data_IF_047531165953
#
_entry.id   IF_047531165953
#
_cell.length_a   1.000
_cell.length_b   1.000
_cell.length_c   1.000
_cell.angle_alpha   90.00
_cell.angle_beta   90.00
_cell.angle_gamma   90.00
#
_symmetry.space_group_name_H-M   'P 1'
#
loop_
_entity.id
_entity.type
_entity.pdbx_description
1 polymer ?
#
# COMPACT_ATOMS: atom_id res chain seq x y z
N UNK A 1 11.15 -9.45 2.28
CA UNK A 1 11.61 -10.62 2.23
C UNK A 1 11.48 -11.71 3.00
N UNK A 2 10.33 -12.92 2.90
CA UNK A 2 9.50 -13.49 3.97
C UNK A 2 10.41 -14.10 4.53
N UNK A 3 10.25 -14.27 5.58
CA UNK A 3 10.99 -15.68 6.84
C UNK A 3 10.63 -17.05 6.04
N UNK A 4 11.67 -17.97 6.01
CA UNK A 4 11.37 -19.55 6.08
C UNK A 4 9.99 -20.09 6.30
N UNK A 5 9.27 -20.81 5.57
CA UNK A 5 7.99 -21.25 6.48
C UNK A 5 7.78 -21.68 7.57
N UNK A 6 8.92 -22.63 7.45
CA UNK A 6 9.54 -23.31 8.42
C UNK A 6 9.46 -22.50 10.33
N UNK A 7 9.85 -20.94 9.88
CA UNK A 7 10.57 -20.24 11.07
C UNK A 7 9.49 -19.80 11.55
N UNK A 8 8.36 -19.26 10.56
CA UNK A 8 6.99 -18.58 10.81
C UNK A 8 6.31 -19.76 11.33
N UNK A 9 5.97 -20.84 11.08
CA UNK A 9 5.07 -22.24 11.76
C UNK A 9 5.65 -22.57 13.35
N UNK A 10 7.25 -22.28 13.77
CA UNK A 10 7.81 -22.23 15.14
C UNK A 10 7.20 -21.19 15.57
N UNK A 11 7.16 -19.89 14.95
CA UNK A 11 6.82 -18.79 15.80
C UNK A 11 5.56 -18.86 16.55
N UNK A 12 4.08 -19.59 15.71
CA UNK A 12 2.75 -19.30 15.47
C UNK A 12 2.64 -20.52 17.10
N UNK A 13 3.64 -21.81 16.93
CA UNK A 13 3.64 -22.89 17.80
C UNK A 13 3.91 -22.22 19.25
N UNK A 14 5.00 -20.97 19.34
CA UNK A 14 5.30 -20.73 20.33
C UNK A 14 4.34 -19.45 21.29
N UNK A 15 3.85 -19.21 20.18
CA UNK A 15 2.52 -17.73 20.63
C UNK A 15 1.31 -18.61 20.89
N UNK A 16 1.00 -19.58 20.41
CA UNK A 16 0.01 -20.76 20.75
C UNK A 16 0.53 -21.34 22.55
N UNK A 17 1.89 -21.41 22.44
CA UNK A 17 1.94 -22.37 24.22
C UNK A 17 1.77 -20.59 24.91
N UNK A 18 1.89 -19.94 24.80
CA UNK A 18 1.89 -18.65 25.49
C UNK A 18 0.56 -18.27 26.14
N UNK A 19 -0.60 -18.06 24.76
CA UNK A 19 -1.78 -18.43 24.91
C UNK A 19 -2.53 -19.51 25.68
N UNK A 20 -1.85 -20.63 25.42
CA UNK A 20 -2.02 -21.93 26.49
C UNK A 20 -2.07 -21.49 27.76
N UNK A 21 -0.68 -20.62 28.19
CA UNK A 21 -0.23 -20.56 29.79
C UNK A 21 -0.96 -19.49 30.22
N UNK A 22 -1.90 -18.81 29.27
CA UNK A 22 -2.74 -17.79 29.96
C UNK A 22 -4.12 -18.29 29.77
N UNK A 23 -4.48 -19.76 29.88
CA UNK A 23 -5.52 -20.44 30.45
C UNK A 23 -6.84 -20.67 29.75
N UNK A 24 -6.43 -20.73 27.97
CA UNK A 24 -6.73 -21.10 26.47
C UNK A 24 -6.39 -22.44 26.49
N UNK A 25 -7.59 -22.82 25.55
CA UNK A 25 -7.24 -24.05 24.65
C UNK A 25 -7.22 -23.77 23.70
N UNK A 26 -6.16 -24.00 22.84
CA UNK A 26 -5.70 -23.81 21.46
C UNK A 26 -5.57 -24.56 20.57
N UNK A 27 -6.16 -24.05 19.28
CA UNK A 27 -6.04 -25.13 17.93
C UNK A 27 -5.37 -24.23 16.82
N UNK A 28 -4.27 -24.86 16.69
CA UNK A 28 -3.34 -23.81 14.90
C UNK A 28 -3.91 -24.53 13.69
N UNK A 29 -3.52 -23.59 13.03
CA UNK A 29 -4.37 -23.23 11.42
C UNK A 29 -5.52 -23.87 11.63
N UNK A 30 -6.40 -23.66 11.88
CA UNK A 30 -7.60 -23.76 12.03
C UNK A 30 -8.95 -23.09 10.33
N UNK A 31 -8.94 -24.13 9.86
CA UNK A 31 -9.80 -23.72 8.80
C UNK A 31 -11.07 -23.68 8.97
N UNK A 32 -11.93 -22.53 8.95
CA UNK A 32 -13.58 -22.22 9.08
C UNK A 32 -14.24 -21.61 7.91
N UNK A 33 -15.22 -22.21 7.37
CA UNK A 33 -15.99 -21.80 6.26
C UNK A 33 -16.42 -20.55 7.06
N UNK A 34 -16.10 -19.23 5.42
CA UNK A 34 -16.78 -18.10 5.94
C UNK A 34 -17.20 -17.69 4.77
N UNK A 35 -18.87 -16.66 4.91
CA UNK A 35 -19.57 -16.64 3.99
C UNK A 35 -20.67 -17.60 3.56
N UNK A 36 -21.40 -17.12 2.14
CA UNK A 36 -22.65 -18.04 1.65
C UNK A 36 -22.21 -19.02 1.12
N UNK A 37 -20.52 -18.43 0.70
CA UNK A 37 -20.21 -20.08 -0.54
C UNK A 37 -18.85 -20.54 0.31
N UNK A 38 -19.19 -21.74 0.38
CA UNK A 38 -17.84 -22.84 0.98
C UNK A 38 -16.53 -22.11 1.03
N UNK A 39 -16.47 -20.68 1.04
CA UNK A 39 -14.65 -20.53 1.16
C UNK A 39 -14.29 -20.94 2.61
N UNK A 40 -13.01 -21.54 2.72
CA UNK A 40 -12.43 -21.45 3.94
C UNK A 40 -11.49 -20.49 4.20
N UNK A 41 -11.62 -19.33 5.22
CA UNK A 41 -11.06 -18.75 6.38
C UNK A 41 -9.29 -19.66 6.75
N UNK A 42 -8.54 -19.83 6.78
CA UNK A 42 -7.47 -19.80 7.75
C UNK A 42 -7.05 -18.95 8.51
N UNK A 43 -7.28 -19.92 9.65
CA UNK A 43 -6.94 -18.76 11.04
C UNK A 43 -5.63 -19.57 11.77
N UNK A 44 -4.63 -18.44 11.70
CA UNK A 44 -3.17 -19.09 12.27
C UNK A 44 -3.52 -19.56 13.90
N UNK A 45 -4.04 -18.69 14.68
CA UNK A 45 -4.27 -19.88 16.38
C UNK A 45 -6.03 -19.25 16.43
N UNK A 46 -6.87 -20.44 16.90
CA UNK A 46 -8.24 -20.30 17.42
C UNK A 46 -7.91 -20.57 18.81
N UNK A 47 -8.10 -20.06 19.95
CA UNK A 47 -8.08 -19.89 21.03
C UNK A 47 -9.65 -19.63 22.21
N UNK A 48 -9.69 -20.46 22.85
CA UNK A 48 -10.87 -20.30 23.51
C UNK A 48 -10.80 -20.58 25.00
N UNK A 49 -11.50 -20.40 26.31
CA UNK A 49 -11.28 -20.68 27.81
C UNK A 49 -13.06 -21.10 28.44
N UNK A 50 -12.81 -21.56 29.27
CA UNK A 50 -14.13 -21.77 29.99
C UNK A 50 -14.97 -20.91 30.21
N UNK A 51 -14.41 -19.81 30.21
CA UNK A 51 -15.32 -18.41 30.63
C UNK A 51 -16.35 -18.13 29.16
N UNK A 52 -15.97 -18.96 27.80
CA UNK A 52 -16.74 -19.05 26.48
C UNK A 52 -16.49 -18.29 25.95
N UNK A 53 -15.06 -17.52 25.87
CA UNK A 53 -13.97 -16.25 25.66
C UNK A 53 -13.67 -16.71 24.01
N UNK A 54 -13.51 -16.57 22.93
CA UNK A 54 -12.96 -17.37 21.63
C UNK A 54 -12.53 -15.89 20.76
N UNK A 55 -11.50 -16.27 21.15
CA UNK A 55 -9.86 -15.47 20.58
C UNK A 55 -9.33 -15.79 19.26
N UNK A 56 -9.84 -15.16 18.16
CA UNK A 56 -9.14 -15.61 16.80
C UNK A 56 -8.19 -14.78 16.70
N UNK A 57 -6.90 -15.31 16.32
CA UNK A 57 -5.19 -14.88 16.61
C UNK A 57 -4.54 -14.83 15.03
N UNK A 58 -4.31 -13.66 14.59
CA UNK A 58 -2.96 -13.60 13.05
C UNK A 58 -1.82 -13.27 13.66
N UNK A 59 -0.96 -14.29 13.52
CA UNK A 59 0.33 -14.32 13.69
C UNK A 59 1.13 -13.88 12.59
N UNK A 60 2.25 -12.61 12.73
CA UNK A 60 3.23 -12.16 11.30
C UNK A 60 4.59 -11.92 12.59
N UNK A 61 5.61 -12.15 11.41
CA UNK A 61 6.84 -12.63 11.52
C UNK A 61 7.24 -11.56 10.61
N UNK A 62 8.41 -10.79 10.86
CA UNK A 62 9.12 -10.14 10.06
C UNK A 62 10.38 -10.21 10.42
N UNK A 63 11.93 -9.83 9.45
CA UNK A 63 13.39 -10.46 9.46
C UNK A 63 13.27 -8.34 10.21
N UNK A 64 12.24 -7.53 9.60
CA UNK A 64 12.64 -6.54 10.54
C UNK A 64 12.41 -5.89 12.08
N UNK A 65 13.67 -5.13 12.85
CA UNK A 65 13.51 -5.15 14.11
C UNK A 65 12.50 -4.30 14.13
N UNK A 66 11.54 -3.22 13.65
CA UNK A 66 10.65 -2.41 13.79
C UNK A 66 9.30 -2.57 12.44
N UNK A 67 7.83 -2.90 13.02
CA UNK A 67 6.95 -2.82 12.33
C UNK A 67 6.57 -1.77 10.95
N UNK A 68 6.93 -1.72 9.73
CA UNK A 68 6.25 -0.74 9.32
C UNK A 68 4.88 -0.25 9.34
N UNK A 69 4.09 0.77 9.34
CA UNK A 69 3.26 1.22 9.81
C UNK A 69 1.85 0.70 8.65
N UNK A 70 2.60 0.60 7.16
CA UNK A 70 1.94 -0.19 6.44
C UNK A 70 1.63 -1.48 6.28
N UNK A 71 2.49 -2.15 6.82
CA UNK A 71 2.49 -3.70 7.44
C UNK A 71 1.71 -3.68 8.29
N UNK A 72 1.63 -2.97 9.73
CA UNK A 72 0.72 -2.54 10.87
C UNK A 72 -0.50 -2.32 10.58
N UNK A 73 -1.21 -1.71 9.36
CA UNK A 73 -2.32 -0.95 8.87
C UNK A 73 -2.57 -2.58 8.55
N UNK A 74 -1.80 -2.85 7.29
CA UNK A 74 -2.82 -4.28 6.06
C UNK A 74 -2.90 -5.46 6.99
N UNK A 75 -1.95 -6.08 8.37
CA UNK A 75 -2.34 -7.25 9.63
C UNK A 75 -3.11 -6.76 10.21
N UNK A 76 -3.57 -5.40 10.89
CA UNK A 76 -4.54 -5.00 11.40
C UNK A 76 -5.85 -5.04 11.05
N UNK A 77 -6.19 -4.79 9.53
CA UNK A 77 -7.35 -4.83 8.88
C UNK A 77 -7.76 -6.49 8.42
N UNK A 78 -6.65 -6.69 8.33
CA UNK A 78 -7.01 -8.48 8.10
C UNK A 78 -7.72 -9.64 9.64
N UNK A 79 -6.87 -8.80 10.61
CA UNK A 79 -7.08 -9.26 11.83
C UNK A 79 -8.60 -8.77 12.41
N UNK A 80 -9.01 -7.34 11.38
CA UNK A 80 -10.35 -6.74 12.24
C UNK A 80 -11.40 -7.81 11.29
N UNK A 81 -11.29 -8.74 9.99
CA UNK A 81 -12.03 -9.47 9.63
C UNK A 81 -12.25 -10.68 10.46
N UNK A 82 -11.95 -10.92 11.44
CA UNK A 82 -12.22 -12.12 12.24
C UNK A 82 -13.47 -11.83 13.30
N UNK A 83 -13.81 -10.73 13.58
CA UNK A 83 -14.77 -9.81 14.58
C UNK A 83 -15.66 -11.22 14.45
N UNK A 84 -16.20 -11.50 13.32
CA UNK A 84 -17.28 -12.55 13.72
C UNK A 84 -17.74 -14.02 14.56
N UNK A 85 -15.95 -14.04 14.19
CA UNK A 85 -15.54 -15.17 14.87
C UNK A 85 -14.96 -15.05 16.71
N UNK A 86 -14.67 -13.90 16.99
CA UNK A 86 -14.74 -13.15 18.32
C UNK A 86 -15.59 -13.28 18.96
N UNK A 87 -15.34 -14.03 20.05
CA UNK A 87 -16.71 -14.25 21.10
C UNK A 87 -16.15 -13.41 22.53
N UNK A 88 -16.68 -12.48 22.89
CA UNK A 88 -16.55 -11.68 24.36
C UNK A 88 -15.27 -11.32 24.27
N UNK A 89 -14.16 -10.87 23.07
CA UNK A 89 -13.22 -10.54 22.74
C UNK A 89 -13.11 -9.52 21.58
N UNK A 90 -11.88 -9.12 21.91
CA UNK A 90 -11.27 -8.39 20.58
C UNK A 90 -10.15 -9.28 19.11
N UNK A 91 -10.76 -9.81 18.63
CA UNK A 91 -9.50 -10.09 17.48
C UNK A 91 -7.80 -10.15 18.20
N UNK A 92 -7.26 -11.11 17.98
CA UNK A 92 -5.77 -10.47 18.64
C UNK A 92 -4.86 -10.61 16.99
N UNK A 93 -3.76 -9.43 17.10
CA UNK A 93 -2.51 -9.65 16.12
C UNK A 93 -1.31 -9.95 17.11
N UNK A 94 -0.48 -10.46 16.82
CA UNK A 94 0.48 -10.68 17.18
C UNK A 94 1.41 -10.43 15.75
N UNK A 95 2.82 -9.99 16.80
CA UNK A 95 3.68 -9.62 16.03
C UNK A 95 5.15 -10.14 16.53
N UNK A 96 5.98 -10.55 15.93
CA UNK A 96 7.57 -11.14 16.53
C UNK A 96 8.32 -9.94 16.38
N UNK A 97 7.85 -8.55 15.88
CA UNK A 97 8.86 -7.75 16.13
C UNK A 97 8.24 -6.42 17.03
N UNK A 98 9.19 -5.31 16.97
CA UNK A 98 8.32 -4.05 17.67
C UNK A 98 7.38 -3.18 17.19
N UNK A 99 6.75 -2.70 17.74
CA UNK A 99 5.80 -1.63 16.98
C UNK A 99 5.81 -0.75 17.85
N UNK A 100 5.94 0.62 17.14
CA UNK A 100 6.23 2.28 17.74
C UNK A 100 4.84 2.23 18.62
N UNK A 101 4.78 2.49 20.19
CA UNK A 101 3.69 2.57 20.95
C UNK A 101 2.40 3.42 20.18
N UNK A 102 2.92 4.51 19.86
CA UNK A 102 1.56 5.68 19.18
C UNK A 102 1.06 4.77 18.03
N UNK A 103 1.77 3.92 16.92
CA UNK A 103 1.49 3.48 15.92
C UNK A 103 0.27 2.18 16.54
N UNK A 104 0.86 1.28 17.45
CA UNK A 104 -0.06 0.12 18.19
C UNK A 104 -1.22 0.83 18.82
N UNK A 105 -1.20 1.58 19.51
CA UNK A 105 -2.80 2.61 20.02
C UNK A 105 -3.22 2.87 18.85
N UNK A 106 -3.12 3.66 17.97
CA UNK A 106 -3.61 3.73 16.74
C UNK A 106 -4.41 2.45 15.87
N UNK A 107 -3.47 1.43 15.46
CA UNK A 107 -4.31 0.08 15.28
C UNK A 107 -5.06 -0.19 15.73
N UNK A 108 -4.90 -0.58 17.48
CA UNK A 108 -6.39 -0.92 18.28
C UNK A 108 -7.13 -0.53 18.21
N UNK A 109 -7.65 1.13 18.16
CA UNK A 109 -8.71 1.72 18.34
C UNK A 109 -9.49 1.86 17.06
N UNK A 110 -8.61 1.87 16.08
CA UNK A 110 -9.05 1.89 14.45
C UNK A 110 -9.95 0.49 14.30
N UNK A 111 -8.59 -0.20 14.44
CA UNK A 111 -9.21 -2.03 13.83
C UNK A 111 -10.26 -2.31 14.21
N UNK A 112 -10.39 -1.94 16.20
CA UNK A 112 -10.98 -2.73 16.91
C UNK A 112 -10.28 -3.65 17.46
N UNK A 113 -9.24 -4.01 17.18
CA UNK A 113 -8.16 -4.82 17.32
C UNK A 113 -7.54 -5.10 18.64
N UNK A 114 -6.74 -6.31 19.45
CA UNK A 114 -5.83 -6.21 20.37
C UNK A 114 -4.73 -6.13 19.75
N UNK A 115 -3.02 -5.77 20.24
CA UNK A 115 -1.79 -6.20 19.41
C UNK A 115 -1.27 -6.55 20.26
N UNK A 116 -0.23 -7.97 20.50
CA UNK A 116 0.94 -8.11 20.99
C UNK A 116 2.36 -7.31 20.18
N UNK A 117 2.68 -6.56 19.96
CA UNK A 117 4.44 -7.01 19.65
C UNK A 117 5.33 -7.30 20.41
N UNK A 118 6.58 -8.16 20.02
CA UNK A 118 7.62 -8.26 20.78
C UNK A 118 7.84 -8.41 21.99
N UNK A 119 7.99 -6.88 22.33
CA UNK A 119 7.99 -6.48 23.78
C UNK A 119 6.75 -6.93 24.47
N UNK A 120 5.75 -7.02 24.34
CA UNK A 120 4.42 -7.45 24.89
C UNK A 120 4.71 -8.95 25.22
N UNK A 121 4.87 -9.60 24.35
CA UNK A 121 4.61 -11.03 24.34
C UNK A 121 6.07 -11.36 25.20
N UNK A 122 7.13 -10.68 25.52
CA UNK A 122 8.09 -10.81 26.04
C UNK A 122 7.63 -10.87 27.42
N UNK A 123 6.96 -10.09 27.76
CA UNK A 123 6.02 -9.20 29.14
C UNK A 123 4.96 -10.67 29.21
N UNK A 124 4.36 -11.52 28.32
CA UNK A 124 3.62 -12.23 28.50
C UNK A 124 3.57 -13.42 28.47
N UNK A 125 5.18 -14.14 27.91
CA UNK A 125 5.42 -15.51 27.89
C UNK A 125 5.61 -16.58 28.98
N UNK A 126 5.68 -15.55 30.35
CA UNK A 126 6.15 -16.50 31.66
C UNK A 126 6.35 -17.92 31.50
N UNK A 127 6.05 -18.95 31.77
CA UNK A 127 7.07 -19.98 31.68
C UNK A 127 7.67 -20.99 30.05
N UNK A 128 7.20 -20.02 28.81
CA UNK A 128 7.78 -19.89 27.55
C UNK A 128 8.92 -18.83 27.46
N UNK A 129 9.49 -17.66 28.60
CA UNK A 129 10.04 -16.94 28.08
C UNK A 129 11.58 -17.32 27.25
N UNK A 130 12.08 -18.24 27.99
CA UNK A 130 13.44 -19.00 27.60
C UNK A 130 13.42 -19.26 26.30
N UNK A 131 12.23 -20.49 25.41
CA UNK A 131 11.81 -20.16 24.67
C UNK A 131 11.86 -19.13 23.62
N UNK A 132 11.10 -18.48 24.18
CA UNK A 132 11.05 -17.25 22.87
C UNK A 132 12.31 -16.45 22.79
N UNK A 133 12.58 -15.95 23.91
CA UNK A 133 13.63 -15.34 23.56
C UNK A 133 15.13 -15.81 22.98
N UNK A 134 15.24 -17.66 23.33
CA UNK A 134 15.89 -17.99 22.14
C UNK A 134 15.69 -17.65 21.29
N UNK A 135 14.50 -17.96 20.85
CA UNK A 135 13.55 -17.83 19.08
C UNK A 135 14.10 -16.33 18.37
N UNK A 136 14.49 -15.70 19.57
CA UNK A 136 14.28 -14.13 18.75
C UNK A 136 15.83 -14.03 19.08
N UNK A 137 16.46 -14.68 19.81
CA UNK A 137 17.88 -14.44 19.61
C UNK A 137 18.82 -14.47 18.19
N UNK A 138 17.92 -16.15 17.94
CA UNK A 138 18.61 -16.81 16.40
C UNK A 138 17.76 -15.87 15.04
N UNK A 139 16.63 -15.12 15.57
CA UNK A 139 16.19 -14.60 14.24
C UNK A 139 16.97 -13.26 14.50
N UNK A 140 17.44 -12.69 15.29
CA UNK A 140 17.95 -11.48 15.25
C UNK A 140 19.63 -11.80 15.01
N UNK A 141 20.13 -13.02 15.15
CA UNK A 141 21.54 -13.55 14.60
C UNK A 141 21.36 -13.61 13.29
N UNK A 142 20.29 -14.18 12.46
CA UNK A 142 19.90 -14.19 11.16
C UNK A 142 19.95 -13.36 10.15
N UNK A 143 19.50 -12.32 11.04
CA UNK A 143 18.93 -10.57 10.45
C UNK A 143 20.18 -10.17 10.43
N UNK A 144 21.60 -9.79 11.33
CA UNK A 144 22.53 -9.44 11.89
C UNK A 144 23.38 -10.52 10.39
N UNK A 145 23.54 -11.93 10.26
CA UNK A 145 23.75 -12.53 9.08
C UNK A 145 23.93 -11.88 7.64
N UNK A 146 22.27 -11.28 7.61
CA UNK A 146 21.84 -10.99 6.47
C UNK A 146 22.17 -9.40 5.90
N UNK A 147 22.71 -8.65 6.81
CA UNK A 147 23.49 -7.27 6.70
C UNK A 147 24.88 -7.47 6.70
N UNK A 148 25.78 -7.13 5.77
CA UNK A 148 27.06 -6.88 5.60
C UNK A 148 27.73 -6.82 6.54
N UNK A 149 29.12 -7.01 6.47
CA UNK A 149 30.36 -7.14 7.64
C UNK A 149 30.65 -5.89 8.12
N UNK A 150 30.54 -5.40 9.73
CA UNK A 150 30.88 -4.36 10.29
C UNK A 150 32.60 -4.21 10.09
N UNK A 151 33.11 -3.08 9.79
CA UNK A 151 34.77 -2.95 10.08
C UNK A 151 35.13 -2.82 11.58
N UNK A 152 35.83 -3.37 12.29
CA UNK A 152 35.98 -3.19 14.04
C UNK A 152 36.95 -1.74 13.77
N UNK A 153 37.05 -1.05 15.05
CA UNK A 153 37.78 -0.62 15.49
C UNK A 153 37.54 -0.16 16.95
N UNK A 154 38.92 -0.23 17.87
CA UNK A 154 38.38 -0.07 19.14
C UNK A 154 38.88 1.33 19.99
N UNK A 155 38.37 1.90 21.06
CA UNK A 155 38.49 3.01 21.92
C UNK A 155 39.93 3.18 22.67
N UNK A 156 40.23 4.03 23.15
CA UNK A 156 39.72 4.95 24.13
C UNK A 156 40.88 6.50 24.34
N UNK A 157 40.62 7.32 25.38
CA UNK A 157 39.58 7.32 26.46
C UNK A 157 39.23 8.59 26.59
N UNK A 158 38.17 9.26 27.03
CA UNK A 158 37.45 10.12 27.98
C UNK A 158 37.83 11.36 28.77
N UNK A 159 37.11 12.60 28.69
CA UNK A 159 36.48 13.26 29.34
C UNK A 159 35.66 14.22 28.89
N UNK A 160 34.67 13.69 29.39
CA UNK A 160 33.33 14.01 29.07
C UNK A 160 32.95 16.10 28.91
N UNK A 161 32.32 16.32 27.84
CA UNK A 161 30.91 16.64 27.23
C UNK A 161 30.14 17.11 26.14
N UNK A 162 29.99 15.79 25.24
CA UNK A 162 30.41 15.92 23.63
C UNK A 162 28.53 16.40 23.52
N UNK A 163 28.68 17.89 23.35
CA UNK A 163 27.64 18.12 21.89
C UNK A 163 28.83 18.12 20.50
N UNK A 164 28.17 17.14 19.67
CA UNK A 164 28.46 17.62 17.93
C UNK A 164 27.73 17.10 17.29
N UNK A 165 26.67 16.80 16.37
CA UNK A 165 26.69 16.95 15.25
C UNK A 165 27.25 15.66 14.19
N UNK A 166 25.78 15.41 13.72
CA UNK A 166 25.81 14.57 11.98
C UNK A 166 26.78 13.04 12.15
N UNK A 167 26.46 12.19 12.53
CA UNK A 167 27.26 11.14 11.04
C UNK A 167 26.34 11.14 9.57
N UNK A 168 27.13 11.14 9.25
CA UNK A 168 26.83 10.79 7.39
C UNK A 168 26.42 9.47 7.21
N UNK A 169 24.85 9.89 6.82
CA UNK A 169 23.96 8.94 6.21
C UNK A 169 24.75 8.39 5.08
N UNK A 170 24.63 7.13 4.74
CA UNK A 170 24.70 6.74 3.22
C UNK A 170 23.46 7.39 3.17
N UNK A 171 23.88 7.73 1.08
CA UNK A 171 22.99 8.67 0.16
C UNK A 171 22.29 8.04 0.22
N UNK A 172 20.63 8.14 0.86
CA UNK A 172 19.41 7.64 0.45
C UNK A 172 19.77 7.68 -0.91
N UNK A 173 19.21 6.54 -1.80
CA UNK A 173 19.15 6.69 -3.28
C UNK A 173 18.06 7.65 -3.52
N UNK A 174 19.03 8.90 -4.20
CA UNK A 174 17.61 10.30 -4.75
C UNK A 174 16.59 9.62 -5.48
N UNK A 175 15.52 10.25 -4.60
CA UNK A 175 14.09 9.94 -5.22
C UNK A 175 14.25 9.91 -6.87
N UNK A 176 13.52 9.06 -7.62
CA UNK A 176 13.57 8.79 -9.22
C UNK A 176 12.81 9.76 -9.70
N UNK A 177 12.54 10.86 -9.12
CA UNK A 177 11.67 11.54 -9.89
C UNK A 177 12.14 12.43 -11.33
N UNK A 178 12.87 12.88 -11.04
CA UNK A 178 14.19 13.91 -12.10
C UNK A 178 14.71 12.75 -13.26
N UNK A 179 14.66 11.18 -12.89
CA UNK A 179 15.38 10.44 -13.44
C UNK A 179 14.04 9.93 -14.23
N UNK A 180 12.98 9.83 -13.73
CA UNK A 180 12.17 9.59 -14.78
C UNK A 180 11.40 10.47 -15.71
N UNK A 181 11.41 11.60 -15.12
CA UNK A 181 11.04 12.89 -15.98
C UNK A 181 12.15 12.64 -16.76
N UNK A 182 13.50 12.76 -16.80
CA UNK A 182 14.60 12.29 -17.84
C UNK A 182 13.70 11.16 -19.30
N UNK A 183 13.65 10.13 -18.62
CA UNK A 183 13.21 9.14 -19.51
C UNK A 183 11.21 9.59 -20.35
N UNK A 184 10.85 10.02 -19.46
CA UNK A 184 9.73 10.72 -20.07
C UNK A 184 9.85 11.32 -21.30
N UNK A 185 10.65 12.22 -21.05
CA UNK A 185 10.88 13.93 -21.99
C UNK A 185 11.74 13.20 -22.92
N UNK A 186 12.18 12.33 -23.16
CA UNK A 186 13.19 11.09 -24.50
C UNK A 186 12.31 11.08 -25.35
N UNK A 187 11.63 10.60 -24.88
CA UNK A 187 10.22 8.92 -25.65
C UNK A 187 10.27 10.40 -26.82
N UNK A 188 10.39 9.71 -28.00
CA UNK A 188 9.39 10.84 -28.78
C UNK A 188 7.93 10.40 -28.97
N UNK A 189 6.98 11.43 -29.52
CA UNK A 189 5.67 11.20 -29.30
C UNK A 189 5.42 10.09 -30.60
N UNK A 190 4.00 9.08 -30.76
CA UNK A 190 3.67 8.63 -31.90
C UNK A 190 3.75 7.09 -31.44
N UNK A 191 2.87 6.62 -33.06
CA UNK A 191 2.69 4.95 -32.34
C UNK A 191 3.52 3.93 -32.25
N UNK A 192 4.84 4.31 -32.49
CA UNK A 192 6.23 3.50 -32.80
C UNK A 192 6.61 3.12 -31.25
N UNK A 193 6.83 4.94 -30.38
CA UNK A 193 7.26 4.43 -29.15
C UNK A 193 5.77 4.48 -28.12
N UNK A 194 4.71 4.10 -28.75
CA UNK A 194 3.57 4.29 -27.69
C UNK A 194 3.58 2.65 -26.65
N UNK A 195 4.27 1.83 -26.81
CA UNK A 195 4.73 0.81 -25.92
C UNK A 195 5.42 1.15 -24.87
N UNK A 196 7.00 1.81 -24.92
CA UNK A 196 7.32 2.82 -24.25
C UNK A 196 7.06 3.47 -23.96
N UNK A 197 6.47 4.27 -24.21
CA UNK A 197 5.37 5.40 -23.72
C UNK A 197 4.24 5.06 -21.95
N UNK A 198 3.42 3.58 -22.17
CA UNK A 198 2.88 2.81 -21.54
C UNK A 198 3.55 2.29 -20.60
N UNK A 199 5.06 2.13 -20.76
CA UNK A 199 6.14 1.31 -19.43
C UNK A 199 6.80 2.37 -18.86
N UNK A 200 6.75 4.00 -18.97
CA UNK A 200 7.03 4.70 -18.59
C UNK A 200 6.03 5.40 -17.66
N UNK A 201 5.26 5.27 -18.36
CA UNK A 201 3.47 5.84 -17.19
C UNK A 201 3.65 4.96 -16.57
N UNK A 202 3.63 3.51 -16.06
CA UNK A 202 3.33 2.72 -15.36
C UNK A 202 4.28 2.56 -14.15
N UNK A 203 5.50 2.96 -14.33
CA UNK A 203 6.45 3.18 -13.39
C UNK A 203 6.48 4.42 -12.88
N UNK A 204 6.03 5.70 -13.55
CA UNK A 204 5.49 6.97 -12.98
C UNK A 204 4.43 6.81 -11.62
N UNK A 205 3.34 6.10 -12.56
CA UNK A 205 2.05 5.69 -11.61
C UNK A 205 2.48 4.75 -10.01
N UNK A 206 3.51 3.76 -10.55
CA UNK A 206 4.14 2.52 -9.49
C UNK A 206 4.74 3.72 -8.25
N UNK A 207 5.39 4.64 -8.88
CA UNK A 207 5.89 5.33 -7.95
C UNK A 207 5.55 6.80 -7.80
N UNK A 208 4.71 6.72 -7.89
CA UNK A 208 3.84 8.03 -7.12
C UNK A 208 2.90 7.31 -6.41
N UNK A 209 1.95 6.17 -6.52
CA UNK A 209 0.84 6.03 -5.96
C UNK A 209 0.84 4.46 -5.46
N UNK A 210 1.72 3.38 -5.81
CA UNK A 210 1.92 2.22 -5.46
C UNK A 210 1.42 1.84 -4.24
N UNK A 211 1.29 2.01 -3.35
CA UNK A 211 1.11 2.39 -2.21
C UNK A 211 -0.64 1.81 -2.58
N UNK A 212 -0.91 2.65 -2.66
CA UNK A 212 -2.81 2.50 -2.84
C UNK A 212 -3.20 1.79 -3.92
N UNK A 213 -2.28 1.73 -5.18
CA UNK A 213 -2.33 1.00 -6.75
C UNK A 213 -1.77 -0.06 -6.39
N UNK A 214 -2.72 -1.13 -6.78
CA UNK A 214 -2.00 -2.81 -6.58
C UNK A 214 -2.56 -3.67 -7.87
N UNK A 215 -2.00 -4.77 -8.08
CA UNK A 215 -2.04 -6.25 -8.94
C UNK A 215 -2.42 -5.36 -10.22
N UNK A 216 -1.45 -4.95 -10.77
CA UNK A 216 -1.15 -4.07 -11.92
C UNK A 216 -1.93 -5.50 -12.85
N UNK A 217 -2.64 -5.47 -13.52
CA UNK A 217 -2.66 -6.10 -15.04
C UNK A 217 -2.50 -5.24 -16.13
N UNK A 218 -1.10 -5.31 -17.19
CA UNK A 218 -1.46 -5.08 -18.10
C UNK A 218 -2.16 -6.51 -19.54
N UNK A 219 -3.06 -6.10 -20.03
CA UNK A 219 -4.06 -7.03 -20.81
C UNK A 219 -3.03 -7.43 -21.59
N UNK A 220 -2.62 -8.62 -21.95
CA UNK A 220 -2.25 -9.27 -22.87
C UNK A 220 -2.89 -10.03 -23.75
N UNK A 221 -2.68 -9.65 -25.35
CA UNK A 221 -3.49 -9.66 -26.58
C UNK A 221 -4.34 -10.83 -26.70
N UNK A 222 -5.87 -10.75 -26.84
CA UNK A 222 -6.39 -12.05 -27.60
C UNK A 222 -6.57 -11.68 -28.96
N UNK A 223 -6.93 -12.86 -29.58
CA UNK A 223 -6.51 -13.05 -30.88
C UNK A 223 -7.52 -12.23 -31.97
N UNK A 224 -8.42 -11.38 -31.52
CA UNK A 224 -9.35 -10.81 -32.24
C UNK A 224 -8.99 -9.30 -32.34
N UNK A 225 -7.47 -8.66 -32.18
CA UNK A 225 -7.56 -7.24 -32.30
C UNK A 225 -8.15 -6.62 -31.97
N UNK A 226 -9.67 -6.16 -31.34
CA UNK A 226 -10.09 -5.40 -30.57
C UNK A 226 -9.89 -5.06 -29.08
N UNK A 227 -9.22 -4.19 -29.35
CA UNK A 227 -9.12 -3.29 -27.75
C UNK A 227 -9.03 -3.65 -26.62
N UNK A 228 -7.43 -3.28 -26.37
CA UNK A 228 -6.99 -4.05 -24.78
C UNK A 228 -6.50 -2.38 -23.96
N UNK A 229 -7.00 -2.54 -22.51
CA UNK A 229 -6.67 -1.59 -22.14
C UNK A 229 -5.10 -1.30 -21.23
N UNK A 230 -4.66 -0.14 -21.72
CA UNK A 230 -3.26 -0.10 -20.93
C UNK A 230 -2.74 -0.22 -19.72
N UNK A 231 -3.16 0.51 -18.66
CA UNK A 231 -2.99 -0.42 -17.52
C UNK A 231 -4.56 -0.29 -16.73
N UNK A 232 -4.73 -1.11 -15.97
CA UNK A 232 -5.59 -1.31 -14.69
C UNK A 232 -5.56 -1.87 -13.44
N UNK A 233 -5.68 -1.08 -12.57
CA UNK A 233 -4.69 -1.31 -11.18
C UNK A 233 -6.32 -1.49 -9.92
N UNK A 234 -6.00 -2.44 -9.47
CA UNK A 234 -6.96 -2.83 -8.39
C UNK A 234 -6.32 -1.67 -7.25
N UNK A 235 -7.54 -0.64 -6.86
CA UNK A 235 -7.38 0.05 -5.62
C UNK A 235 -7.56 -0.38 -3.99
N UNK A 236 -5.98 -0.36 -3.22
CA UNK A 236 -5.94 -0.53 -1.92
C UNK A 236 -6.44 0.60 -1.71
N UNK A 237 -7.14 1.51 -1.19
CA UNK A 237 -7.00 2.89 -0.95
C UNK A 237 -6.27 3.23 0.34
N UNK A 238 -5.14 3.74 0.24
CA UNK A 238 -4.45 3.81 1.85
C UNK A 238 -4.59 6.17 1.85
N UNK A 239 -4.65 6.62 1.45
CA UNK A 239 -4.47 7.58 1.09
C UNK A 239 -5.99 8.16 1.10
N UNK A 240 -6.35 9.46 1.71
CA UNK A 240 -7.67 9.82 1.79
C UNK A 240 -8.24 10.19 0.67
N UNK A 241 -7.26 11.08 -0.34
CA UNK A 241 -7.61 10.87 -1.87
C UNK A 241 -8.05 9.53 -2.30
N UNK A 242 -7.59 8.95 -2.15
CA UNK A 242 -8.06 7.23 -3.28
C UNK A 242 -9.04 6.65 -2.32
N UNK A 243 -9.62 6.99 -0.97
CA UNK A 243 -10.24 6.78 -0.09
C UNK A 243 -11.57 7.47 -0.45
N UNK A 244 -11.42 8.69 -1.21
CA UNK A 244 -12.67 9.93 -1.13
C UNK A 244 -13.06 9.43 -3.17
N UNK A 245 -11.99 9.04 -3.73
CA UNK A 245 -12.59 8.90 -5.23
C UNK A 245 -13.36 7.11 -5.36
N UNK A 246 -12.88 6.47 -4.96
CA UNK A 246 -13.24 5.15 -4.52
C UNK A 246 -14.57 5.27 -4.23
N UNK A 247 -14.88 5.97 -2.71
CA UNK A 247 -16.54 5.69 -2.23
C UNK A 247 -17.10 6.70 -2.88
N UNK A 248 -16.70 7.44 -3.65
CA UNK A 248 -17.69 8.62 -4.28
C UNK A 248 -18.06 8.21 -5.62
N UNK A 249 -17.02 7.44 -6.40
CA UNK A 249 -17.10 6.99 -7.52
C UNK A 249 -17.56 4.83 -7.26
N UNK A 250 -17.56 4.76 -6.40
CA UNK A 250 -17.63 3.12 -6.14
C UNK A 250 -16.83 2.33 -7.43
N UNK A 251 -15.63 3.06 -6.82
CA UNK A 251 -14.38 1.84 -7.72
C UNK A 251 -13.78 1.05 -7.10
N UNK A 252 -13.41 -0.23 -7.53
CA UNK A 252 -12.91 -0.98 -7.34
C UNK A 252 -11.67 -1.17 -7.45
N UNK A 253 -11.46 -0.82 -9.02
CA UNK A 253 -10.41 -0.59 -9.85
C UNK A 253 -10.66 0.69 -10.80
N UNK A 254 -9.52 1.39 -11.31
CA UNK A 254 -9.04 2.59 -12.07
C UNK A 254 -8.48 2.02 -12.96
N UNK A 255 -8.79 2.64 -14.36
CA UNK A 255 -7.74 2.17 -15.38
C UNK A 255 -6.97 3.80 -16.12
N UNK A 256 -5.96 3.55 -16.69
CA UNK A 256 -5.03 4.35 -17.31
C UNK A 256 -5.22 4.14 -18.51
N UNK A 257 -5.15 5.15 -19.61
CA UNK A 257 -5.31 5.22 -21.02
C UNK A 257 -4.04 5.60 -21.26
N UNK A 258 -3.19 5.80 -22.20
CA UNK A 258 -1.80 5.91 -22.42
C UNK A 258 -1.86 6.49 -23.68
N UNK A 259 -1.92 7.68 -24.30
CA UNK A 259 -1.79 8.31 -25.25
C UNK A 259 -0.34 9.07 -25.95
N UNK A 260 0.26 7.84 -26.44
CA UNK A 260 1.19 9.00 -26.74
C UNK A 260 1.35 9.29 -28.43
N UNK A 261 0.42 10.44 -28.54
CA UNK A 261 -0.09 11.21 -29.70
C UNK A 261 0.81 12.94 -29.36
N UNK A 262 1.15 13.06 -30.66
CA UNK A 262 2.34 14.84 -30.79
C UNK A 262 1.13 15.83 -30.91
N UNK A 263 -0.02 15.59 -31.13
CA UNK A 263 -1.63 16.60 -30.77
C UNK A 263 -2.35 16.06 -29.61
N UNK A 264 -2.96 17.36 -29.23
CA UNK A 264 -4.05 16.93 -27.97
C UNK A 264 -5.13 15.69 -28.26
N UNK A 265 -5.39 15.35 -27.30
CA UNK A 265 -6.31 14.13 -27.16
C UNK A 265 -7.91 14.98 -27.64
N UNK A 266 -8.43 14.39 -28.46
CA UNK A 266 -9.52 15.12 -28.92
C UNK A 266 -11.34 13.94 -28.75
N UNK A 267 -12.39 14.57 -28.55
CA UNK A 267 -13.93 14.06 -27.73
C UNK A 267 -13.68 12.73 -28.49
N UNK A 268 -12.88 12.40 -30.01
CA UNK A 268 -13.61 10.97 -30.39
C UNK A 268 -12.38 9.45 -29.06
N UNK A 269 -11.63 10.40 -28.79
CA UNK A 269 -11.06 9.43 -27.90
C UNK A 269 -11.55 9.11 -26.76
N UNK A 270 -12.17 10.24 -26.13
CA UNK A 270 -13.42 10.23 -25.13
C UNK A 270 -14.04 9.05 -25.24
N UNK A 271 -14.54 9.34 -26.24
CA UNK A 271 -15.85 8.23 -26.39
C UNK A 271 -15.83 6.74 -26.80
N UNK A 272 -13.97 6.89 -27.28
CA UNK A 272 -14.05 5.03 -27.69
C UNK A 272 -13.29 4.71 -26.24
N UNK A 273 -12.67 5.69 -25.24
CA UNK A 273 -11.85 4.74 -24.07
C UNK A 273 -13.60 4.38 -23.15
N UNK A 274 -14.72 5.76 -23.14
CA UNK A 274 -15.83 5.86 -22.62
C UNK A 274 -16.47 4.17 -22.33
N UNK A 275 -16.28 3.56 -23.46
CA UNK A 275 -16.94 2.49 -23.57
C UNK A 275 -16.71 1.38 -22.76
N UNK A 276 -15.57 1.60 -22.22
CA UNK A 276 -14.97 0.64 -21.25
C UNK A 276 -15.36 0.70 -20.02
N UNK A 277 -15.62 2.09 -19.38
CA UNK A 277 -15.96 2.93 -18.39
C UNK A 277 -17.24 1.77 -17.83
N UNK A 278 -17.52 1.42 -16.69
CA UNK A 278 -18.94 1.24 -16.25
C UNK A 278 -19.01 1.33 -14.66
N UNK A 279 -19.63 2.04 -14.09
CA UNK A 279 -20.24 2.54 -12.53
C UNK A 279 -20.55 1.32 -12.01
N UNK A 280 -21.62 0.16 -12.97
CA UNK A 280 -22.05 -1.13 -12.79
C UNK A 280 -21.27 -1.97 -12.21
N UNK A 281 -20.35 -1.69 -13.11
CA UNK A 281 -19.01 -2.94 -12.76
C UNK A 281 -18.23 -2.25 -11.92
N UNK A 282 -18.41 -1.22 -10.81
CA UNK A 282 -17.26 -0.74 -10.42
C UNK A 282 -16.04 -0.39 -10.82
N UNK A 283 -16.03 -0.22 -12.27
CA UNK A 283 -15.03 0.59 -12.63
C UNK A 283 -15.49 1.71 -14.19
N UNK A 284 -15.66 2.95 -13.13
CA UNK A 284 -15.86 4.32 -13.54
C UNK A 284 -14.87 5.14 -13.95
N UNK A 285 -14.18 4.66 -13.18
CA UNK A 285 -12.71 5.99 -13.25
C UNK A 285 -11.77 5.62 -13.93
N UNK A 286 -11.26 6.76 -14.87
CA UNK A 286 -9.95 6.35 -15.85
C UNK A 286 -9.45 7.57 -15.62
N UNK A 287 -8.01 7.83 -15.80
CA UNK A 287 -7.26 8.73 -16.12
C UNK A 287 -6.86 8.99 -17.68
N UNK A 288 -6.64 9.48 -18.21
CA UNK A 288 -6.50 9.90 -19.58
C UNK A 288 -4.47 10.52 -19.55
N UNK A 289 -3.92 9.48 -20.01
CA UNK A 289 -2.41 10.02 -20.02
C UNK A 289 -2.05 10.37 -21.41
N UNK A 290 -1.42 11.83 -21.23
CA UNK A 290 -0.98 12.04 -22.52
C UNK A 290 0.11 13.25 -22.87
N UNK A 291 0.99 13.28 -23.99
CA UNK A 291 1.85 14.38 -24.28
C UNK A 291 1.48 15.79 -24.15
N UNK A 292 0.30 16.23 -24.28
CA UNK A 292 0.00 17.49 -23.79
C UNK A 292 -1.33 17.60 -23.55
N UNK A 293 -2.07 18.39 -22.80
CA UNK A 293 -3.25 19.06 -22.54
C UNK A 293 -4.27 18.56 -23.56
N UNK A 294 -5.25 17.91 -22.71
CA UNK A 294 -6.50 17.52 -23.85
C UNK A 294 -7.01 18.96 -24.53
N UNK A 295 -7.62 18.41 -25.33
CA UNK A 295 -8.37 19.48 -26.62
C UNK A 295 -10.02 20.18 -25.19
N UNK A 296 -10.17 21.30 -25.63
CA UNK A 296 -11.68 21.64 -24.87
C UNK A 296 -12.68 20.84 -24.88
N UNK A 297 -13.22 20.31 -26.32
CA UNK A 297 -13.96 19.69 -26.97
C UNK A 297 -13.82 17.69 -26.06
N UNK A 298 -12.45 17.47 -25.75
CA UNK A 298 -12.27 16.47 -24.97
C UNK A 298 -12.98 16.31 -23.79
N UNK A 299 -12.69 17.54 -22.73
CA UNK A 299 -12.82 18.02 -21.60
C UNK A 299 -13.82 18.32 -21.63
N UNK A 300 -15.12 18.59 -22.83
CA UNK A 300 -16.79 18.62 -22.75
C UNK A 300 -17.48 17.55 -23.18
N UNK A 301 -16.78 16.30 -23.37
CA UNK A 301 -16.83 14.90 -23.97
C UNK A 301 -17.07 14.42 -22.90
N UNK A 302 -15.73 14.50 -21.91
CA UNK A 302 -15.54 14.07 -20.46
C UNK A 302 -16.67 14.18 -19.66
N UNK A 303 -17.63 15.43 -19.41
CA UNK A 303 -18.19 16.39 -18.68
C UNK A 303 -19.60 15.31 -19.10
N UNK A 304 -19.62 14.90 -20.43
CA UNK A 304 -20.77 14.24 -21.02
C UNK A 304 -21.01 13.05 -20.28
N UNK A 305 -20.09 12.48 -20.78
CA UNK A 305 -19.77 10.96 -20.25
C UNK A 305 -19.93 10.59 -18.60
N UNK A 306 -19.53 12.19 -17.56
CA UNK A 306 -19.65 11.97 -16.15
C UNK A 306 -21.45 12.69 -15.69
N UNK A 307 -21.67 13.27 -16.68
CA UNK A 307 -23.13 13.91 -16.43
C UNK A 307 -24.28 12.85 -16.64
N UNK A 308 -23.87 11.93 -17.45
CA UNK A 308 -24.94 11.21 -18.47
C UNK A 308 -24.74 9.72 -17.51
N UNK A 309 -23.47 9.26 -17.31
CA UNK A 309 -23.45 7.50 -16.46
C UNK A 309 -22.18 7.66 -15.38
N UNK A 310 -22.14 8.55 -14.62
CA UNK A 310 -21.24 8.42 -13.74
C UNK A 310 -19.39 8.00 -13.92
N UNK A 311 -19.51 8.31 -15.11
CA UNK A 311 -17.98 7.88 -15.51
C UNK A 311 -17.48 9.15 -15.80
N UNK A 312 -15.83 9.16 -14.94
CA UNK A 312 -15.20 9.99 -14.82
C UNK A 312 -13.96 9.70 -15.70
N UNK A 313 -13.43 11.15 -16.29
CA UNK A 313 -12.15 11.01 -16.89
C UNK A 313 -11.56 12.13 -16.78
N UNK A 314 -10.33 12.08 -16.40
CA UNK A 314 -9.78 12.73 -16.18
C UNK A 314 -8.07 12.79 -16.85
N UNK A 315 -7.87 14.06 -17.03
CA UNK A 315 -6.73 14.21 -18.03
C UNK A 315 -5.60 14.46 -17.49
N UNK A 316 -4.44 13.88 -17.72
CA UNK A 316 -3.46 14.00 -16.85
C UNK A 316 -2.24 14.62 -18.39
N UNK A 317 -1.45 15.45 -18.29
CA UNK A 317 -0.53 15.56 -19.18
C UNK A 317 0.87 15.37 -18.36
N UNK A 318 1.66 15.17 -19.26
CA UNK A 318 3.25 15.32 -19.11
C UNK A 318 3.75 16.11 -17.90
N UNK A 319 2.94 17.41 -18.49
CA UNK A 319 3.64 18.10 -17.30
C UNK A 319 2.58 18.25 -15.93
N UNK A 320 1.80 17.58 -15.78
CA UNK A 320 1.33 17.23 -14.62
C UNK A 320 2.45 16.09 -13.98
N UNK A 321 2.35 14.94 -14.66
CA UNK A 321 3.23 14.02 -14.43
C UNK A 321 4.43 14.94 -13.89
N UNK A 322 5.03 15.68 -14.85
CA UNK A 322 6.25 16.44 -14.02
C UNK A 322 5.93 16.96 -12.91
N UNK A 323 5.18 17.62 -12.77
CA UNK A 323 4.53 18.24 -11.35
C UNK A 323 4.54 17.13 -10.07
N UNK A 324 3.66 16.57 -10.11
CA UNK A 324 3.39 15.30 -9.30
C UNK A 324 4.89 14.84 -9.20
N UNK A 325 5.87 14.30 -10.04
CA UNK A 325 7.17 13.44 -9.64
C UNK A 325 7.82 14.78 -8.65
N UNK A 326 8.20 15.72 -8.92
CA UNK A 326 9.27 16.75 -8.07
C UNK A 326 8.47 16.90 -7.11
N UNK A 327 6.96 16.58 -6.66
CA UNK A 327 6.17 17.20 -5.58
C UNK A 327 6.73 15.46 -4.86
N UNK A 328 6.14 14.64 -5.31
CA UNK A 328 7.10 13.25 -4.62
C UNK A 328 8.26 13.36 -4.22
N UNK A 329 8.79 13.61 -5.15
CA UNK A 329 10.34 13.89 -4.80
C UNK A 329 10.98 14.58 -3.69
N UNK A 330 10.25 16.03 -3.48
CA UNK A 330 10.28 17.21 -2.45
C UNK A 330 9.98 16.49 -1.05
N UNK A 331 8.90 15.29 -1.41
CA UNK A 331 8.14 15.11 0.18
C UNK A 331 9.01 14.27 0.47
N UNK A 332 9.75 13.26 -0.29
CA UNK A 332 10.65 12.42 0.35
C UNK A 332 12.08 13.18 0.61
N UNK A 333 11.94 14.38 0.23
CA UNK A 333 13.93 15.01 0.16
C UNK A 333 13.82 15.95 1.82
N UNK A 334 12.32 16.36 1.78
CA UNK A 334 12.32 17.10 3.23
C UNK A 334 11.90 16.39 4.16
N UNK A 335 11.88 15.09 4.17
CA UNK A 335 12.08 13.95 5.69
C UNK A 335 11.14 14.44 6.38
N UNK A 336 9.73 15.03 6.37
CA UNK A 336 9.23 16.01 6.96
C UNK A 336 8.47 16.03 7.88
N UNK A 337 7.87 16.85 8.79
CA UNK A 337 5.93 16.60 9.65
C UNK A 337 5.20 16.25 8.31
N UNK A 338 3.92 16.39 9.60
CA UNK A 338 2.56 15.58 8.64
C UNK A 338 2.37 16.85 8.02
N UNK A 339 2.76 18.37 7.94
CA UNK A 339 2.31 19.18 6.96
C UNK A 339 3.25 19.23 5.77
N UNK A 340 4.39 19.21 5.83
CA UNK A 340 5.48 18.90 4.93
C UNK A 340 4.91 17.77 4.06
N UNK A 341 4.50 16.82 4.35
CA UNK A 341 4.47 15.64 3.77
C UNK A 341 3.08 15.62 3.08
N UNK A 342 1.28 16.44 3.52
CA UNK A 342 0.76 17.34 3.24
C UNK A 342 0.75 18.13 2.36
N UNK A 343 1.96 19.17 2.46
CA UNK A 343 2.12 20.13 1.41
C UNK A 343 2.56 19.54 -0.11
N UNK A 344 3.37 18.50 -0.16
CA UNK A 344 4.07 18.21 -1.37
C UNK A 344 3.57 16.85 -2.05
N UNK A 345 2.26 16.23 -1.22
CA UNK A 345 1.40 15.54 -1.70
C UNK A 345 0.65 15.14 -3.41
N UNK A 346 1.18 14.45 -4.29
CA UNK A 346 1.39 14.13 -5.87
C UNK A 346 -0.15 14.69 -5.64
N UNK A 347 -1.00 13.74 -5.18
CA UNK A 347 -2.08 13.45 -4.82
C UNK A 347 -3.16 14.82 -5.18
N UNK A 348 -3.10 16.27 -4.29
CA UNK A 348 -3.30 17.53 -4.25
C UNK A 348 -3.47 17.94 -5.84
N UNK A 349 -2.66 17.60 -6.79
CA UNK A 349 -3.10 17.67 -8.18
C UNK A 349 -3.70 17.27 -8.92
N UNK A 350 -3.97 15.65 -8.14
CA UNK A 350 -5.08 14.98 -8.84
C UNK A 350 -6.36 15.85 -8.48
N UNK A 351 -6.88 15.84 -7.29
CA UNK A 351 -8.08 16.57 -6.47
C UNK A 351 -7.99 17.83 -7.19
N UNK A 352 -7.55 19.23 -7.15
CA UNK A 352 -7.73 19.93 -7.88
C UNK A 352 -7.65 19.87 -9.16
N UNK A 353 -7.47 18.81 -9.85
CA UNK A 353 -7.66 18.61 -11.65
C UNK A 353 -9.08 18.42 -11.42
N UNK A 354 -9.61 17.15 -10.45
CA UNK A 354 -10.73 16.87 -10.27
C UNK A 354 -11.87 17.30 -10.04
N UNK A 355 -11.70 18.42 -9.21
CA UNK A 355 -12.39 19.91 -8.28
C UNK A 355 -12.57 20.89 -9.74
N UNK A 356 -11.57 21.18 -10.61
CA UNK A 356 -11.97 21.87 -11.52
C UNK A 356 -12.32 21.27 -13.06
N UNK A 357 -13.02 20.11 -12.97
CA UNK A 357 -13.20 19.62 -13.68
C UNK A 357 -14.95 19.64 -13.54
N UNK A 358 -15.02 19.28 -12.37
CA UNK A 358 -16.28 19.09 -11.56
C UNK A 358 -16.59 20.78 -11.40
N UNK A 359 -16.02 21.56 -10.78
CA UNK A 359 -16.85 22.91 -11.19
C UNK A 359 -17.10 23.51 -11.99
N UNK A 360 -15.62 23.28 -13.30
CA UNK A 360 -16.39 23.63 -14.50
C UNK A 360 -17.53 23.22 -15.35
N UNK A 361 -18.00 22.40 -14.84
CA UNK A 361 -19.05 21.26 -15.69
C UNK A 361 -20.45 22.34 -15.77
N UNK A 362 -20.61 23.07 -17.19
CA UNK A 362 -21.80 23.59 -17.13
C UNK A 362 -23.18 22.59 -16.64
N UNK A 363 -24.24 23.41 -16.30
CA UNK A 363 -25.10 23.13 -15.64
C UNK A 363 -26.22 22.17 -16.73
#
# INVERSE_FOLDING_TARGET
MLMDRNVSSKFEDIVGKIIHALGFDVDLRTHRPYGPRAHFREIDILARNSDGVVLPVEVKLTVREQVALSQLRDASSQTANMKDIAINTRPLLVYGAYIDPARRVWAEEEFRIEIWDRELLLQKAGPVFDELNKFFTNVDKKRAQLSPPAVVTTPPPTMEFMRSDQEPSDPQPEPPGEALIASLTALPPGKKDAKAYETICKDIIDYLFGDDLRDVRSQKRTADGLNIYDLIYRVSPKHPFWVTLTRDFRARVVLFECKNYGKPIGAMQVFTTERYLSASALRPVCFVLSRKPAHPHAVQAASGAMRESNKLLVFLSDDDFIKMLRAKDAQLKEGGTVAEMQANDPTEILDQTIYDFVAGMAR
#
